data_IF_121347609368
#
_entry.id   IF_121347609368
#
_cell.length_a   1.000
_cell.length_b   1.000
_cell.length_c   1.000
_cell.angle_alpha   90.00
_cell.angle_beta   90.00
_cell.angle_gamma   90.00
#
_symmetry.space_group_name_H-M   'P 1'
#
loop_
_entity.id
_entity.type
_entity.pdbx_description
1 polymer ?
#
# COMPACT_ATOMS: atom_id res chain seq x y z
N UNK A 1 -5.68 10.21 -17.01
CA UNK A 1 -6.06 9.49 -17.34
C UNK A 1 -7.27 9.24 -16.97
N UNK A 2 -8.50 8.54 -18.05
CA UNK A 2 -9.45 8.40 -17.78
C UNK A 2 -9.84 7.58 -17.15
N UNK A 3 -11.01 7.52 -16.53
CA UNK A 3 -11.65 6.36 -14.99
C UNK A 3 -13.04 6.14 -15.70
N UNK A 4 -12.99 4.96 -15.36
CA UNK A 4 -14.09 3.90 -16.45
C UNK A 4 -15.02 3.68 -15.34
N UNK A 5 -16.11 3.59 -14.75
CA UNK A 5 -16.95 3.34 -13.55
C UNK A 5 -17.97 2.08 -14.68
N UNK A 6 -17.29 0.93 -14.55
CA UNK A 6 -18.34 -0.06 -14.88
C UNK A 6 -19.62 0.29 -14.69
N UNK A 7 -20.33 0.27 -13.08
CA UNK A 7 -21.42 0.15 -12.69
C UNK A 7 -22.18 1.69 -13.78
N UNK A 8 -21.56 2.52 -13.80
CA UNK A 8 -22.17 3.39 -14.40
C UNK A 8 -22.19 3.01 -15.67
N UNK A 9 -21.76 2.29 -16.25
CA UNK A 9 -22.04 2.00 -18.20
C UNK A 9 -23.28 0.79 -18.02
N UNK A 10 -23.21 -0.31 -17.41
CA UNK A 10 -24.20 -0.78 -17.32
C UNK A 10 -25.44 -0.30 -16.85
N UNK A 11 -25.66 0.91 -16.09
CA UNK A 11 -26.77 1.37 -15.58
C UNK A 11 -27.04 2.59 -16.81
N UNK A 12 -26.08 2.89 -17.63
CA UNK A 12 -26.39 3.71 -18.93
C UNK A 12 -26.66 2.81 -19.94
N UNK A 13 -26.99 0.85 -20.14
CA UNK A 13 -27.26 0.42 -21.25
C UNK A 13 -26.15 0.29 -22.29
N UNK A 14 -25.26 1.00 -21.71
CA UNK A 14 -23.57 0.83 -22.93
C UNK A 14 -23.74 -0.54 -23.34
N UNK A 15 -23.92 -1.56 -22.69
CA UNK A 15 -23.05 -2.83 -23.16
C UNK A 15 -24.70 -4.16 -23.60
N UNK A 16 -25.65 -3.20 -23.85
CA UNK A 16 -26.76 -4.15 -24.42
C UNK A 16 -26.40 -4.64 -25.63
N UNK A 17 -25.82 -4.62 -26.54
CA UNK A 17 -25.33 -5.17 -27.72
C UNK A 17 -24.27 -6.69 -27.25
N UNK A 18 -23.41 -6.06 -26.54
CA UNK A 18 -22.58 -7.00 -25.68
C UNK A 18 -22.94 -8.13 -25.21
N UNK A 19 -24.31 -7.90 -24.25
CA UNK A 19 -25.13 -8.63 -23.22
C UNK A 19 -26.23 -9.46 -24.50
N UNK A 20 -26.71 -8.93 -25.46
CA UNK A 20 -27.51 -9.85 -26.21
C UNK A 20 -26.44 -10.99 -27.30
N UNK A 21 -25.41 -10.25 -27.44
CA UNK A 21 -24.45 -10.88 -28.46
C UNK A 21 -24.36 -11.80 -27.42
N UNK A 22 -23.43 -12.23 -26.04
CA UNK A 22 -23.67 -13.01 -25.06
C UNK A 22 -24.90 -14.22 -24.79
N UNK A 23 -26.10 -13.73 -25.04
CA UNK A 23 -27.33 -14.27 -24.66
C UNK A 23 -27.67 -15.32 -25.83
N UNK A 24 -27.28 -14.84 -27.32
CA UNK A 24 -27.61 -15.55 -28.56
C UNK A 24 -26.24 -16.62 -28.70
N UNK A 25 -25.62 -16.41 -27.81
CA UNK A 25 -24.11 -17.14 -28.25
C UNK A 25 -23.89 -17.86 -27.41
N UNK A 26 -24.88 -18.09 -25.95
CA UNK A 26 -24.54 -18.71 -24.46
C UNK A 26 -24.20 -20.35 -24.69
N UNK A 27 -24.08 -20.99 -25.91
CA UNK A 27 -24.00 -22.16 -26.17
C UNK A 27 -22.24 -22.08 -26.82
N UNK A 28 -21.72 -20.99 -27.18
CA UNK A 28 -20.47 -20.81 -27.72
C UNK A 28 -19.92 -20.82 -26.27
N UNK A 29 -20.28 -19.45 -25.69
CA UNK A 29 -20.06 -19.94 -24.17
C UNK A 29 -19.67 -20.88 -22.82
N UNK A 30 -20.73 -21.65 -23.01
CA UNK A 30 -20.63 -23.02 -22.19
C UNK A 30 -19.49 -23.35 -22.86
N UNK A 31 -19.50 -23.83 -24.38
CA UNK A 31 -18.12 -24.58 -24.95
C UNK A 31 -16.81 -23.89 -24.46
N UNK A 32 -16.92 -22.71 -24.47
CA UNK A 32 -15.55 -21.77 -23.94
C UNK A 32 -15.08 -22.29 -22.65
N UNK A 33 -16.25 -22.34 -21.60
CA UNK A 33 -16.21 -22.35 -20.28
C UNK A 33 -16.09 -23.72 -20.03
N UNK A 34 -16.19 -24.87 -20.81
CA UNK A 34 -15.89 -25.93 -20.38
C UNK A 34 -14.38 -26.64 -20.87
N UNK A 35 -13.99 -25.62 -21.85
CA UNK A 35 -12.31 -26.33 -22.11
C UNK A 35 -11.43 -26.56 -21.08
N UNK A 36 -11.28 -25.52 -20.11
CA UNK A 36 -10.87 -25.58 -18.80
C UNK A 36 -11.44 -26.24 -17.88
N UNK A 37 -12.33 -26.77 -18.10
CA UNK A 37 -12.79 -27.33 -16.90
C UNK A 37 -12.53 -29.01 -16.52
N UNK A 38 -12.52 -29.78 -15.60
CA UNK A 38 -12.54 -31.37 -15.24
C UNK A 38 -13.75 -31.50 -15.98
N UNK A 39 -13.91 -32.98 -16.08
CA UNK A 39 -15.53 -33.80 -16.21
C UNK A 39 -16.06 -33.55 -15.63
N UNK A 40 -16.08 -33.67 -14.18
CA UNK A 40 -16.95 -33.50 -13.02
C UNK A 40 -17.77 -32.20 -13.06
N UNK A 41 -16.58 -31.09 -13.55
CA UNK A 41 -17.51 -29.56 -13.42
C UNK A 41 -18.08 -28.68 -14.59
N UNK A 42 -18.13 -29.92 -15.65
CA UNK A 42 -18.09 -29.61 -16.99
C UNK A 42 -19.52 -29.08 -17.09
N UNK A 43 -20.27 -28.59 -17.77
CA UNK A 43 -21.62 -28.27 -17.86
C UNK A 43 -22.10 -29.19 -18.83
N UNK A 44 -23.08 -29.95 -18.98
CA UNK A 44 -23.41 -30.94 -19.64
C UNK A 44 -24.47 -30.46 -20.78
N UNK A 45 -24.71 -30.95 -21.77
CA UNK A 45 -25.36 -30.71 -23.23
C UNK A 45 -27.00 -29.77 -22.97
N UNK A 46 -27.48 -30.05 -21.83
CA UNK A 46 -28.87 -30.30 -21.29
C UNK A 46 -29.00 -28.81 -20.65
N UNK A 47 -27.84 -28.78 -19.99
CA UNK A 47 -28.07 -27.69 -18.91
C UNK A 47 -27.91 -26.53 -20.11
N UNK A 48 -28.82 -25.46 -19.19
CA UNK A 48 -29.07 -24.17 -19.88
C UNK A 48 -28.51 -23.07 -18.95
N UNK A 49 -27.23 -22.63 -20.05
CA UNK A 49 -26.18 -21.16 -19.38
C UNK A 49 -26.98 -20.16 -19.44
N UNK A 50 -27.30 -19.38 -18.58
CA UNK A 50 -27.49 -17.74 -18.89
C UNK A 50 -26.44 -16.84 -18.64
N UNK A 51 -25.75 -16.50 -19.61
CA UNK A 51 -24.34 -15.40 -19.74
C UNK A 51 -24.84 -14.29 -18.49
N UNK A 52 -26.50 -13.68 -18.51
CA UNK A 52 -26.82 -12.53 -18.48
C UNK A 52 -27.46 -13.10 -16.52
N UNK A 53 -27.42 -12.24 -15.71
CA UNK A 53 -28.24 -12.09 -14.57
C UNK A 53 -28.69 -10.92 -13.97
N UNK A 54 -29.52 -10.81 -13.14
CA UNK A 54 -30.68 -9.58 -13.19
C UNK A 54 -30.67 -9.26 -11.42
N UNK A 55 -30.51 -8.25 -10.94
CA UNK A 55 -30.64 -7.49 -9.89
C UNK A 55 -32.42 -7.26 -9.57
N UNK A 56 -32.79 -7.46 -9.09
CA UNK A 56 -34.40 -7.40 -8.39
C UNK A 56 -34.90 -5.38 -8.58
N UNK A 57 -35.32 -5.38 -9.31
CA UNK A 57 -35.65 -4.05 -9.73
C UNK A 57 -36.95 -3.84 -8.50
N UNK A 58 -37.47 -4.92 -7.85
CA UNK A 58 -38.30 -4.37 -6.69
C UNK A 58 -37.40 -4.64 -5.36
N UNK A 59 -36.28 -5.42 -4.76
CA UNK A 59 -35.69 -5.43 -3.66
C UNK A 59 -34.17 -5.46 -3.58
N UNK A 60 -33.83 -5.18 -5.37
CA UNK A 60 -32.47 -4.92 -5.40
C UNK A 60 -31.26 -6.05 -4.96
N UNK A 61 -31.76 -7.68 -4.71
CA UNK A 61 -31.03 -8.75 -5.00
C UNK A 61 -30.91 -9.45 -5.82
N UNK A 62 -29.48 -9.82 -5.94
CA UNK A 62 -29.29 -10.23 -7.14
C UNK A 62 -29.59 -11.81 -7.46
N UNK A 63 -30.66 -12.34 -6.13
CA UNK A 63 -31.33 -13.92 -5.96
C UNK A 63 -32.20 -14.06 -6.83
N UNK A 64 -31.27 -13.86 -8.20
CA UNK A 64 -32.57 -14.08 -9.43
C UNK A 64 -32.59 -15.01 -10.13
N UNK A 65 -33.09 -15.22 -11.27
CA UNK A 65 -33.47 -16.70 -12.09
C UNK A 65 -34.19 -16.08 -13.25
N UNK A 66 -33.09 -16.61 -14.59
CA UNK A 66 -33.82 -16.09 -15.49
C UNK A 66 -35.14 -17.44 -15.88
N UNK A 67 -35.75 -16.80 -16.87
CA UNK A 67 -36.95 -17.60 -17.30
C UNK A 67 -36.89 -17.90 -18.23
N UNK A 68 -37.14 -16.61 -19.34
CA UNK A 68 -37.16 -16.38 -20.74
C UNK A 68 -36.26 -15.61 -21.16
N UNK A 69 -36.33 -15.90 -22.27
CA UNK A 69 -35.06 -14.88 -23.38
C UNK A 69 -35.60 -14.89 -24.86
N UNK A 70 -36.40 -13.94 -25.41
CA UNK A 70 -37.15 -13.32 -26.36
C UNK A 70 -35.94 -13.51 -27.77
N UNK A 71 -34.77 -13.78 -27.69
CA UNK A 71 -33.77 -13.86 -28.76
C UNK A 71 -33.33 -12.53 -28.80
N UNK A 72 -33.75 -11.24 -28.50
CA UNK A 72 -33.19 -10.03 -29.08
C UNK A 72 -32.95 -9.00 -27.66
N UNK A 73 -33.77 -8.30 -26.87
CA UNK A 73 -33.51 -7.74 -25.87
C UNK A 73 -34.10 -8.15 -25.11
N UNK A 74 -35.38 -8.55 -25.01
CA UNK A 74 -36.15 -9.20 -23.73
C UNK A 74 -35.73 -10.04 -22.87
N UNK A 75 -35.63 -10.05 -21.63
CA UNK A 75 -34.99 -10.55 -20.79
C UNK A 75 -36.42 -11.01 -19.91
N UNK A 76 -37.15 -11.99 -19.57
CA UNK A 76 -37.94 -12.20 -18.08
C UNK A 76 -36.99 -12.82 -17.13
N UNK A 77 -37.16 -12.23 -16.09
CA UNK A 77 -36.75 -13.66 -14.79
C UNK A 77 -37.73 -13.04 -13.25
N UNK A 78 -37.24 -14.11 -12.64
CA UNK A 78 -38.21 -14.42 -11.10
C UNK A 78 -37.42 -14.03 -10.23
N UNK A 79 -37.68 -13.16 -9.18
CA UNK A 79 -36.66 -13.08 -8.03
C UNK A 79 -36.98 -13.77 -6.83
N UNK A 80 -35.92 -14.89 -6.49
CA UNK A 80 -36.40 -16.11 -5.70
C UNK A 80 -36.13 -15.11 -4.25
N UNK A 81 -35.96 -14.12 -3.92
CA UNK A 81 -35.65 -13.31 -2.51
C UNK A 81 -37.79 -12.85 -2.06
N UNK A 82 -38.12 -11.75 -3.33
CA UNK A 82 -39.11 -11.03 -2.94
C UNK A 82 -40.25 -11.93 -3.72
N UNK A 83 -39.80 -12.92 -4.53
CA UNK A 83 -41.06 -13.87 -5.39
C UNK A 83 -41.59 -12.81 -6.80
N UNK A 84 -40.61 -11.44 -7.07
CA UNK A 84 -41.33 -10.67 -8.29
C UNK A 84 -40.87 -11.20 -9.11
N UNK A 85 -41.71 -11.08 -10.62
CA UNK A 85 -41.37 -11.42 -11.72
C UNK A 85 -41.45 -10.13 -12.81
N UNK A 86 -40.21 -9.76 -13.11
CA UNK A 86 -40.30 -8.45 -14.65
C UNK A 86 -39.91 -9.09 -15.86
N UNK A 87 -40.58 -8.23 -16.67
CA UNK A 87 -39.66 -8.24 -18.09
C UNK A 87 -39.03 -6.99 -18.45
N UNK A 88 -37.77 -7.33 -18.21
CA UNK A 88 -36.94 -6.13 -18.96
C UNK A 88 -36.54 -6.02 -20.68
N UNK A 89 -35.69 -5.21 -20.69
CA UNK A 89 -35.13 -4.79 -21.82
C UNK A 89 -33.70 -3.96 -21.64
N UNK A 90 -32.51 -5.15 -22.24
CA UNK A 90 -31.33 -4.56 -22.24
C UNK A 90 -30.92 -3.56 -22.31
N UNK A 91 -31.74 -3.09 -23.21
CA UNK A 91 -31.09 -1.07 -23.79
C UNK A 91 -32.02 0.01 -23.09
N UNK A 92 -32.69 -0.57 -21.98
CA UNK A 92 -33.48 0.63 -20.96
C UNK A 92 -33.25 0.00 -19.81
N UNK A 93 -33.63 -1.24 -19.63
CA UNK A 93 -33.50 -2.04 -18.10
C UNK A 93 -32.00 -1.51 -17.46
N UNK A 94 -32.23 -1.47 -16.22
CA UNK A 94 -30.81 -1.41 -15.30
C UNK A 94 -30.20 -2.30 -14.34
N UNK A 95 -30.78 -3.08 -14.28
CA UNK A 95 -31.35 -4.28 -13.70
C UNK A 95 -30.56 -5.50 -14.04
N UNK A 96 -30.01 -5.62 -15.98
CA UNK A 96 -29.07 -6.80 -15.98
C UNK A 96 -27.41 -6.23 -15.92
N UNK A 97 -26.70 -7.56 -16.05
CA UNK A 97 -25.19 -7.48 -15.62
C UNK A 97 -24.87 -9.06 -16.39
N UNK A 98 -23.71 -9.32 -17.33
CA UNK A 98 -22.83 -10.29 -17.29
C UNK A 98 -22.37 -11.20 -16.08
N UNK A 99 -22.35 -12.02 -16.36
CA UNK A 99 -21.38 -12.73 -15.28
C UNK A 99 -19.87 -12.43 -15.31
N UNK A 100 -18.81 -12.31 -14.52
CA UNK A 100 -17.22 -11.86 -14.68
C UNK A 100 -16.87 -12.28 -15.80
N UNK A 101 -16.94 -13.73 -15.73
CA UNK A 101 -15.94 -14.52 -16.96
C UNK A 101 -16.64 -14.20 -18.35
N UNK A 102 -17.92 -13.45 -18.61
CA UNK A 102 -18.35 -13.60 -19.82
C UNK A 102 -18.48 -11.55 -20.25
N UNK A 103 -18.55 -10.74 -19.02
CA UNK A 103 -18.25 -9.21 -18.88
C UNK A 103 -16.88 -8.85 -19.24
N UNK A 104 -15.81 -9.57 -18.45
CA UNK A 104 -14.22 -9.23 -18.99
C UNK A 104 -13.45 -9.63 -20.31
N UNK A 105 -14.22 -10.46 -20.89
CA UNK A 105 -13.92 -10.52 -22.51
C UNK A 105 -14.69 -9.20 -23.45
N UNK A 106 -15.99 -9.08 -22.91
CA UNK A 106 -17.15 -8.10 -23.55
C UNK A 106 -16.76 -6.97 -23.61
N UNK A 107 -16.09 -6.46 -22.31
CA UNK A 107 -15.16 -4.88 -21.93
C UNK A 107 -14.07 -4.63 -23.02
N UNK A 108 -13.36 -6.28 -23.15
CA UNK A 108 -11.93 -5.81 -24.23
C UNK A 108 -12.49 -5.70 -25.36
N UNK A 109 -13.44 -6.07 -26.02
CA UNK A 109 -14.33 -5.65 -27.16
C UNK A 109 -14.54 -4.15 -27.13
N UNK A 110 -15.17 -4.26 -26.23
CA UNK A 110 -16.26 -2.64 -25.88
C UNK A 110 -15.59 -1.67 -25.91
N UNK A 111 -14.08 -1.66 -24.91
CA UNK A 111 -13.29 -0.29 -24.44
C UNK A 111 -11.90 -0.50 -25.59
N UNK A 112 -11.81 -1.58 -26.34
CA UNK A 112 -10.66 -1.64 -27.14
C UNK A 112 -9.34 -1.59 -26.22
N UNK A 113 -9.37 -2.81 -25.85
CA UNK A 113 -8.70 -2.90 -24.34
C UNK A 113 -7.15 -3.38 -25.27
N UNK A 114 -6.12 -3.12 -24.67
CA UNK A 114 -4.84 -3.77 -25.66
C UNK A 114 -4.00 -4.21 -24.81
N UNK A 115 -4.05 -3.57 -23.34
CA UNK A 115 -2.69 -4.42 -22.64
C UNK A 115 -3.90 -4.73 -21.00
N UNK A 116 -4.09 -5.73 -20.49
CA UNK A 116 -4.16 -6.11 -19.28
C UNK A 116 -3.31 -6.89 -17.94
N UNK A 117 -3.10 -6.15 -17.16
CA UNK A 117 -2.06 -6.89 -16.31
C UNK A 117 -3.50 -7.53 -15.06
N UNK A 118 -2.68 -8.37 -15.04
CA UNK A 118 -3.64 -10.20 -14.36
C UNK A 118 -3.15 -10.91 -12.97
N UNK A 119 -3.35 -10.48 -11.76
CA UNK A 119 -2.98 -11.44 -11.01
C UNK A 119 -3.01 -12.98 -11.25
N UNK A 120 -1.89 -13.78 -10.58
CA UNK A 120 -1.13 -15.38 -10.78
C UNK A 120 -2.19 -15.59 -11.04
N UNK A 121 -3.54 -15.76 -10.67
CA UNK A 121 -4.39 -16.77 -9.97
C UNK A 121 -5.23 -17.20 -11.30
N UNK A 122 -5.48 -15.64 -12.15
CA UNK A 122 -6.04 -15.84 -13.39
C UNK A 122 -5.46 -15.84 -14.09
N UNK A 123 -4.35 -16.03 -14.75
CA UNK A 123 -3.30 -15.57 -15.77
C UNK A 123 -1.97 -16.74 -15.80
N UNK A 124 -2.63 -17.79 -14.53
CA UNK A 124 -1.80 -19.17 -14.79
C UNK A 124 -2.35 -19.94 -15.96
N UNK A 125 -1.66 -20.97 -16.36
CA UNK A 125 -2.25 -21.88 -17.44
C UNK A 125 -3.85 -22.42 -17.01
N UNK A 126 -4.74 -22.39 -17.90
CA UNK A 126 -6.04 -22.93 -17.46
C UNK A 126 -6.81 -22.28 -16.70
N UNK A 127 -6.11 -20.53 -16.62
CA UNK A 127 -7.12 -20.13 -15.51
C UNK A 127 -8.19 -18.87 -16.62
N UNK A 128 -8.98 -18.49 -15.78
CA UNK A 128 -9.58 -17.16 -16.32
C UNK A 128 -9.16 -16.22 -17.54
N UNK A 129 -8.30 -16.02 -17.82
CA UNK A 129 -7.89 -14.93 -18.54
C UNK A 129 -7.54 -16.17 -19.90
N UNK A 130 -7.45 -17.23 -20.01
CA UNK A 130 -7.57 -18.48 -21.14
C UNK A 130 -8.85 -18.59 -21.60
N UNK A 131 -9.98 -18.90 -20.19
CA UNK A 131 -11.11 -18.95 -21.22
C UNK A 131 -11.79 -17.43 -21.77
N UNK A 132 -11.66 -16.36 -20.81
CA UNK A 132 -11.30 -14.75 -21.50
C UNK A 132 -11.03 -14.78 -22.95
N UNK A 133 -9.99 -15.25 -23.48
CA UNK A 133 -9.17 -15.54 -24.62
C UNK A 133 -10.24 -15.82 -25.53
N UNK A 134 -11.24 -16.89 -25.54
CA UNK A 134 -11.85 -17.89 -26.42
C UNK A 134 -13.30 -17.33 -26.49
N UNK A 135 -13.38 -16.79 -25.22
CA UNK A 135 -14.85 -15.73 -25.62
C UNK A 135 -14.60 -14.59 -26.45
N UNK A 136 -13.63 -14.05 -26.00
CA UNK A 136 -13.33 -13.04 -26.93
C UNK A 136 -13.56 -12.92 -28.05
N UNK A 137 -12.81 -13.85 -28.79
CA UNK A 137 -12.55 -14.38 -29.87
C UNK A 137 -13.93 -14.59 -30.71
N UNK A 138 -14.30 -15.91 -30.18
CA UNK A 138 -15.54 -16.39 -30.75
C UNK A 138 -16.97 -15.82 -30.85
N UNK A 139 -16.86 -14.80 -29.90
CA UNK A 139 -18.17 -14.15 -29.86
C UNK A 139 -17.81 -12.56 -30.19
N UNK A 140 -16.89 -12.02 -29.66
CA UNK A 140 -16.51 -10.58 -30.28
C UNK A 140 -15.87 -10.41 -31.54
N UNK A 141 -14.75 -11.34 -31.32
CA UNK A 141 -13.76 -11.01 -32.74
C UNK A 141 -12.60 -10.32 -32.50
N UNK A 142 -12.66 -9.97 -30.80
CA UNK A 142 -11.71 -9.45 -30.67
C UNK A 142 -10.38 -10.11 -30.31
N UNK A 143 -9.26 -10.24 -30.56
CA UNK A 143 -7.85 -10.42 -29.83
C UNK A 143 -7.91 -10.13 -28.57
N UNK A 144 -7.04 -10.87 -27.41
CA UNK A 144 -7.28 -10.86 -26.11
C UNK A 144 -5.81 -9.63 -26.09
N UNK A 145 -6.20 -8.87 -24.87
CA UNK A 145 -4.98 -7.87 -24.80
C UNK A 145 -3.77 -8.43 -24.09
N UNK A 146 -2.66 -8.05 -24.99
CA UNK A 146 -1.54 -8.73 -23.88
C UNK A 146 -1.47 -8.45 -22.50
N UNK A 147 -0.98 -9.08 -21.90
CA UNK A 147 -1.26 -9.18 -20.57
C UNK A 147 0.39 -9.09 -19.97
N UNK A 148 0.30 -8.89 -18.60
CA UNK A 148 1.24 -8.98 -17.86
C UNK A 148 0.70 -9.86 -16.38
N UNK A 149 1.79 -11.10 -16.10
CA UNK A 149 1.33 -11.61 -14.98
C UNK A 149 2.16 -11.03 -13.64
N UNK A 150 1.17 -10.68 -12.18
CA UNK A 150 2.20 -10.25 -11.13
C UNK A 150 1.54 -11.24 -10.27
N UNK A 151 2.37 -11.03 -8.92
CA UNK A 151 2.06 -12.00 -7.98
C UNK A 151 1.57 -10.87 -6.72
N UNK A 152 0.92 -11.99 -5.61
CA UNK A 152 0.21 -11.08 -4.48
C UNK A 152 1.26 -10.07 -3.51
N UNK A 153 0.61 -9.40 -3.12
CA UNK A 153 1.14 -8.42 -2.10
C UNK A 153 0.49 -8.95 -0.83
N UNK A 154 1.22 -9.62 0.62
CA UNK A 154 1.25 -9.74 1.63
C UNK A 154 1.21 -9.02 2.73
N UNK A 155 0.51 -9.34 3.41
CA UNK A 155 0.55 -8.39 5.03
C UNK A 155 1.69 -9.30 5.98
N UNK A 156 2.84 -8.65 6.30
CA UNK A 156 3.77 -9.03 6.80
C UNK A 156 2.88 -9.97 8.46
N UNK A 157 3.33 -10.84 8.48
CA UNK A 157 3.18 -12.04 10.01
C UNK A 157 1.35 -12.70 9.67
N UNK A 158 0.49 -12.14 8.43
CA UNK A 158 -0.81 -12.83 8.25
C UNK A 158 -0.51 -13.91 7.20
N UNK A 159 -0.85 -15.28 7.94
CA UNK A 159 -1.00 -16.56 6.50
C UNK A 159 -2.05 -15.96 5.13
N UNK A 160 -1.13 -16.38 4.33
CA UNK A 160 -2.10 -16.44 3.07
C UNK A 160 -1.66 -14.93 2.52
N UNK A 161 -3.07 -14.81 1.89
CA UNK A 161 -2.79 -13.66 0.83
C UNK A 161 -4.26 -12.80 1.90
N UNK A 162 -4.17 -11.63 1.32
CA UNK A 162 -5.35 -10.88 2.26
C UNK A 162 -6.61 -10.80 1.26
N UNK A 163 -7.45 -11.06 2.31
CA UNK A 163 -8.99 -10.95 1.34
C UNK A 163 -10.05 -10.61 2.60
N UNK A 164 -10.51 -9.53 1.90
CA UNK A 164 -11.67 -9.31 2.59
C UNK A 164 -13.27 -9.80 3.66
N UNK A 165 -13.24 -10.72 2.65
CA UNK A 165 -14.03 -11.57 3.32
C UNK A 165 -13.54 -12.34 4.07
N UNK A 166 -12.36 -12.33 4.89
CA UNK A 166 -12.30 -13.11 5.64
C UNK A 166 -11.37 -11.58 7.09
N UNK A 167 -11.65 -10.32 6.97
CA UNK A 167 -11.61 -9.31 7.59
C UNK A 167 -10.10 -8.70 7.85
N UNK A 168 -9.34 -9.32 7.15
CA UNK A 168 -7.66 -9.13 7.13
C UNK A 168 -7.43 -8.61 5.99
N UNK A 169 -7.93 -7.89 5.80
CA UNK A 169 -7.37 -6.60 4.60
C UNK A 169 -6.56 -5.27 5.23
N UNK A 170 -5.26 -4.79 4.76
CA UNK A 170 -5.67 -3.06 5.13
C UNK A 170 -5.60 -2.34 3.66
N UNK A 171 -6.29 -1.79 4.18
CA UNK A 171 -6.46 -0.77 2.68
C UNK A 171 -5.49 0.57 2.33
N UNK A 172 -5.61 0.92 1.27
CA UNK A 172 -4.57 1.51 0.58
C UNK A 172 -4.46 2.62 1.54
N UNK A 173 -5.67 3.61 1.97
CA UNK A 173 -5.57 4.53 2.97
C UNK A 173 -4.96 3.91 4.30
N UNK A 174 -4.96 3.17 5.06
CA UNK A 174 -4.29 2.73 6.07
C UNK A 174 -2.94 2.54 6.25
N UNK A 175 -2.52 1.74 4.82
CA UNK A 175 -1.29 1.85 4.54
C UNK A 175 -0.45 3.85 4.49
N UNK A 176 -1.21 4.59 4.01
CA UNK A 176 -1.09 5.83 3.38
C UNK A 176 -0.77 6.85 5.07
N UNK A 177 -1.03 6.09 6.08
CA UNK A 177 -1.30 6.81 7.48
C UNK A 177 0.23 6.71 7.98
N UNK A 178 0.51 5.41 7.62
CA UNK A 178 2.34 4.66 7.96
C UNK A 178 3.48 5.39 7.23
N UNK A 179 3.19 5.07 5.20
CA UNK A 179 4.22 5.48 4.67
C UNK A 179 3.80 6.58 3.96
N UNK A 180 4.67 7.36 3.37
CA UNK A 180 4.34 8.54 2.41
C UNK A 180 4.40 7.99 1.26
N UNK A 181 3.49 8.52 0.27
CA UNK A 181 2.86 8.43 -1.18
C UNK A 181 3.75 7.84 -1.81
N UNK A 182 5.19 8.30 -1.97
CA UNK A 182 6.51 8.38 -2.64
C UNK A 182 6.96 6.72 -2.01
N UNK A 183 7.07 7.01 -0.69
CA UNK A 183 7.53 5.35 0.49
C UNK A 183 6.95 3.95 -0.62
N UNK A 184 5.37 4.62 -0.66
CA UNK A 184 4.31 3.18 -0.83
C UNK A 184 4.64 2.76 -2.37
N UNK A 185 4.63 3.65 -3.40
CA UNK A 185 5.24 3.67 -4.34
C UNK A 185 6.44 2.56 -4.64
N UNK A 186 7.44 3.47 -3.75
CA UNK A 186 8.90 2.63 -3.88
C UNK A 186 8.87 1.02 -3.28
N UNK A 187 8.19 0.62 -2.33
CA UNK A 187 7.85 -0.84 -2.29
C UNK A 187 7.39 -1.41 -2.93
N UNK A 188 6.67 -1.01 -4.14
CA UNK A 188 6.21 -1.88 -5.27
C UNK A 188 6.83 -1.21 -6.51
N UNK A 189 8.02 -0.57 -6.47
CA UNK A 189 8.45 0.15 -7.42
C UNK A 189 10.23 -1.25 -8.09
N UNK A 190 10.46 -0.99 -6.35
CA UNK A 190 11.41 -1.82 -6.32
C UNK A 190 11.50 -3.45 -6.41
N UNK A 191 10.27 -3.97 -6.42
CA UNK A 191 10.14 -5.33 -6.11
C UNK A 191 9.56 -5.66 -7.57
N UNK A 192 10.16 -7.17 -8.07
CA UNK A 192 9.87 -7.66 -9.59
C UNK A 192 8.37 -7.80 -9.42
N UNK A 193 7.42 -7.71 -10.93
CA UNK A 193 6.29 -7.58 -10.61
C UNK A 193 5.37 -9.11 -10.61
N UNK A 194 6.40 -10.59 -11.05
CA UNK A 194 6.22 -11.47 -11.18
C UNK A 194 6.77 -11.97 -9.92
N UNK A 195 6.94 -11.73 -8.28
CA UNK A 195 7.67 -12.00 -7.38
C UNK A 195 6.60 -11.75 -5.77
N UNK A 196 5.75 -12.25 -5.26
CA UNK A 196 5.58 -11.54 -4.33
C UNK A 196 6.38 -11.06 -3.41
N UNK A 197 5.41 -10.02 -2.22
CA UNK A 197 6.37 -9.57 -1.25
C UNK A 197 5.18 -8.98 -0.30
N UNK A 198 6.11 -8.24 0.83
CA UNK A 198 5.26 -8.10 2.19
C UNK A 198 5.68 -6.62 2.55
N UNK A 199 3.89 -5.84 2.66
CA UNK A 199 3.87 -4.87 3.32
C UNK A 199 4.02 -5.22 4.51
N UNK A 200 4.84 -4.43 5.64
CA UNK A 200 4.74 -4.48 6.94
C UNK A 200 4.77 -2.98 7.88
N UNK A 201 4.18 -3.18 8.95
CA UNK A 201 3.33 -2.42 10.11
C UNK A 201 4.40 -2.34 10.77
N UNK A 202 5.55 -3.57 11.42
CA UNK A 202 6.13 -3.42 12.17
C UNK A 202 7.83 -2.66 11.96
N UNK A 203 8.63 -3.02 12.76
CA UNK A 203 9.62 -2.78 12.90
C UNK A 203 10.67 -2.60 11.22
N UNK A 204 10.27 -3.21 10.12
CA UNK A 204 10.58 -3.18 9.30
C UNK A 204 10.14 -1.39 8.05
N UNK A 205 9.08 -0.89 8.78
CA UNK A 205 8.86 0.29 8.38
C UNK A 205 10.19 0.90 8.19
N UNK A 206 11.24 1.14 9.37
CA UNK A 206 12.44 1.93 9.50
C UNK A 206 13.21 1.48 8.18
N UNK A 207 12.98 0.19 7.74
CA UNK A 207 14.20 -0.15 7.15
C UNK A 207 13.83 0.27 5.62
N UNK A 208 12.31 0.32 5.72
CA UNK A 208 11.98 0.92 4.40
C UNK A 208 12.07 2.09 4.25
N UNK A 209 12.01 3.32 5.05
CA UNK A 209 12.42 4.25 4.63
C UNK A 209 13.87 4.54 4.59
N UNK A 210 15.02 3.72 5.01
CA UNK A 210 15.84 3.70 5.34
C UNK A 210 16.56 3.55 3.46
N UNK A 211 15.63 2.05 3.28
CA UNK A 211 16.22 1.82 1.75
C UNK A 211 15.96 3.03 0.62
N UNK A 212 14.47 3.16 1.14
CA UNK A 212 14.08 4.49 0.62
C UNK A 212 15.05 5.82 0.02
N UNK A 213 15.30 6.43 1.21
CA UNK A 213 16.37 7.31 1.48
C UNK A 213 17.74 6.81 0.75
N UNK A 214 18.26 6.03 0.58
CA UNK A 214 19.44 5.72 0.18
C UNK A 214 19.09 5.37 -1.43
N UNK A 215 18.28 4.85 -1.80
CA UNK A 215 17.53 5.15 -3.18
C UNK A 215 17.41 6.77 -3.85
N UNK A 216 17.05 7.19 -3.25
CA UNK A 216 17.12 8.84 -3.21
C UNK A 216 17.80 9.47 -3.27
N UNK A 217 18.75 9.03 -2.39
CA UNK A 217 20.30 9.69 -2.62
C UNK A 217 21.19 9.16 -3.43
N UNK A 218 21.05 7.96 -3.86
CA UNK A 218 22.09 7.75 -5.49
C UNK A 218 21.10 8.09 -6.28
N UNK A 219 19.77 8.53 -6.41
CA UNK A 219 18.99 9.12 -7.98
C UNK A 219 19.92 10.43 -7.93
N UNK A 220 20.05 11.22 -6.74
CA UNK A 220 21.04 12.86 -6.66
C UNK A 220 21.77 12.33 -6.98
N UNK A 221 22.83 11.66 -6.84
CA UNK A 221 23.98 11.46 -7.13
C UNK A 221 24.68 11.92 -5.85
N UNK A 222 24.51 11.77 -4.52
CA UNK A 222 24.86 11.89 -3.12
C UNK A 222 25.88 10.49 -3.17
N UNK A 223 24.85 9.52 -3.20
CA UNK A 223 25.21 8.24 -2.30
C UNK A 223 25.89 7.49 -3.87
N UNK A 224 27.29 6.72 -3.76
CA UNK A 224 27.48 6.09 -4.90
C UNK A 224 27.32 4.28 -4.30
N UNK A 225 27.00 3.46 -4.85
CA UNK A 225 26.88 1.90 -5.04
C UNK A 225 28.69 1.73 -4.58
N UNK A 226 28.59 0.81 -4.25
CA UNK A 226 30.17 -0.22 -3.14
C UNK A 226 30.16 -0.89 -4.33
N UNK A 227 29.71 -1.17 -5.80
CA UNK A 227 30.67 -1.69 -6.50
C UNK A 227 31.75 -1.62 -7.38
N UNK A 228 32.35 -2.18 -7.71
CA UNK A 228 34.06 -2.10 -8.14
C UNK A 228 34.02 -1.71 -9.74
N UNK A 229 33.14 -2.89 -10.64
CA UNK A 229 32.80 -2.71 -11.73
C UNK A 229 32.27 -1.63 -12.10
N UNK A 230 32.88 -0.38 -13.15
CA UNK A 230 32.00 0.61 -13.75
C UNK A 230 31.06 0.82 -14.27
N UNK A 231 30.94 -0.50 -15.01
CA UNK A 231 29.87 -0.80 -15.71
C UNK A 231 28.33 -1.48 -15.23
N UNK A 232 28.99 -2.06 -13.95
CA UNK A 232 27.57 -2.74 -13.11
C UNK A 232 27.03 -1.52 -12.43
N UNK A 233 28.41 -0.68 -11.55
CA UNK A 233 27.84 0.66 -10.49
C UNK A 233 27.31 1.62 -11.53
N UNK A 234 27.27 1.45 -12.96
CA UNK A 234 26.38 2.58 -13.48
C UNK A 234 24.98 2.21 -14.03
N UNK A 235 24.68 0.28 -14.29
CA UNK A 235 23.58 -0.23 -14.18
C UNK A 235 23.17 0.44 -12.71
N UNK A 236 23.36 -0.47 -11.92
CA UNK A 236 22.99 -0.09 -10.40
C UNK A 236 22.40 2.18 -10.10
N UNK A 237 22.89 2.48 -11.07
CA UNK A 237 22.77 3.61 -10.55
C UNK A 237 21.60 4.29 -11.44
N UNK A 238 21.48 3.58 -12.66
CA UNK A 238 20.49 3.56 -13.63
C UNK A 238 19.77 2.81 -12.97
N UNK A 239 19.34 1.94 -12.65
CA UNK A 239 18.03 1.27 -11.71
C UNK A 239 17.74 1.73 -10.66
N UNK A 240 18.23 2.49 -9.75
CA UNK A 240 17.90 2.74 -8.60
C UNK A 240 17.10 4.44 -9.01
N UNK A 241 17.51 5.06 -10.04
CA UNK A 241 17.25 6.48 -10.26
C UNK A 241 15.81 6.11 -11.33
N UNK A 242 16.00 4.73 -11.93
CA UNK A 242 14.54 4.75 -12.82
C UNK A 242 13.89 4.16 -11.34
N UNK A 243 13.91 3.42 -10.72
CA UNK A 243 12.63 2.72 -9.27
C UNK A 243 12.25 4.15 -8.60
N UNK A 244 13.54 5.52 -8.34
CA UNK A 244 13.06 6.93 -7.79
C UNK A 244 11.99 7.22 -8.31
N UNK A 245 12.00 7.58 -9.95
CA UNK A 245 11.17 8.06 -10.59
C UNK A 245 10.23 7.63 -10.84
N UNK A 246 10.00 6.38 -10.90
CA UNK A 246 8.72 5.56 -10.50
C UNK A 246 7.71 5.56 -9.51
N UNK A 247 8.47 6.06 -8.31
CA UNK A 247 8.22 6.18 -6.49
C UNK A 247 7.71 7.52 -6.37
N UNK A 248 7.85 8.58 -7.32
CA UNK A 248 7.14 9.79 -7.66
C UNK A 248 5.89 9.79 -7.96
N UNK A 249 5.05 10.85 -7.24
CA UNK A 249 3.90 10.77 -7.84
C UNK A 249 3.67 11.89 -9.01
N UNK A 250 4.19 12.70 -8.90
CA UNK A 250 4.82 13.46 -10.52
C UNK A 250 5.51 12.48 -11.22
N UNK A 251 5.30 12.65 -12.74
CA UNK A 251 6.06 11.95 -13.77
C UNK A 251 7.20 12.36 -13.81
N UNK A 252 8.79 11.52 -13.27
CA UNK A 252 9.67 11.53 -13.34
C UNK A 252 10.79 12.40 -11.95
N UNK A 253 12.00 12.71 -12.11
CA UNK A 253 12.57 13.62 -11.07
C UNK A 253 12.04 14.69 -10.58
N UNK A 254 12.09 15.24 -9.31
CA UNK A 254 11.62 15.98 -8.54
C UNK A 254 12.38 17.16 -9.67
N UNK A 255 11.45 18.62 -9.08
CA UNK A 255 12.43 19.82 -9.90
C UNK A 255 13.32 20.58 -8.05
N UNK A 256 13.17 19.30 -7.13
CA UNK A 256 13.57 20.17 -5.59
C UNK A 256 14.15 18.54 -5.27
N UNK A 257 15.11 18.15 -4.73
CA UNK A 257 15.59 17.87 -4.04
C UNK A 257 14.64 17.80 -2.11
N UNK A 258 13.82 16.65 -1.78
CA UNK A 258 13.41 16.98 -0.48
C UNK A 258 14.40 17.14 0.68
N UNK A 259 14.10 17.67 1.44
CA UNK A 259 14.81 17.40 2.93
C UNK A 259 14.94 15.77 3.16
N UNK A 260 15.70 15.72 3.56
CA UNK A 260 16.12 14.23 3.93
C UNK A 260 16.92 14.19 5.44
N UNK A 261 15.52 13.53 6.17
CA UNK A 261 16.02 13.26 7.54
C UNK A 261 16.11 11.76 8.00
N UNK A 262 16.76 10.79 8.32
CA UNK A 262 16.93 9.74 8.97
C UNK A 262 15.68 9.09 10.00
N UNK A 263 14.89 8.14 9.14
CA UNK A 263 14.06 8.00 10.04
C UNK A 263 13.94 7.40 11.26
N UNK A 264 14.98 6.93 11.88
CA UNK A 264 15.03 6.86 13.55
C UNK A 264 15.36 7.84 13.99
N UNK A 265 15.82 9.14 13.22
CA UNK A 265 16.19 10.48 13.73
C UNK A 265 14.54 10.97 14.08
N UNK A 266 14.32 11.04 13.13
CA UNK A 266 12.97 11.63 13.06
C UNK A 266 11.58 11.45 13.60
N UNK A 267 11.83 9.98 14.20
CA UNK A 267 10.75 9.78 15.31
C UNK A 267 11.22 9.44 16.88
N UNK A 268 12.82 9.92 16.78
CA UNK A 268 13.09 10.38 18.04
C UNK A 268 13.14 11.92 18.06
N UNK A 269 12.60 12.31 17.94
CA UNK A 269 12.80 13.92 17.22
C UNK A 269 11.59 14.20 18.20
N UNK A 270 10.25 13.47 17.07
CA UNK A 270 8.92 13.60 17.44
C UNK A 270 8.73 12.94 18.77
N UNK A 271 9.41 11.84 19.38
CA UNK A 271 9.03 11.77 21.06
C UNK A 271 9.41 13.04 21.59
N UNK A 272 10.62 13.23 21.44
CA UNK A 272 11.10 14.63 21.97
C UNK A 272 10.57 15.47 22.22
N UNK A 273 9.87 15.79 21.08
CA UNK A 273 8.91 16.92 21.20
C UNK A 273 7.42 16.49 21.13
N UNK A 274 6.97 15.34 21.65
CA UNK A 274 5.76 15.46 21.98
C UNK A 274 4.62 15.16 20.74
N UNK A 275 5.30 15.38 19.38
CA UNK A 275 4.51 15.16 18.52
C UNK A 275 4.04 16.41 17.90
N UNK A 276 4.87 17.29 18.48
CA UNK A 276 4.76 18.97 18.16
C UNK A 276 5.93 19.18 16.59
N UNK A 277 5.44 18.74 15.57
CA UNK A 277 5.89 18.60 14.10
C UNK A 277 6.69 19.70 13.85
N UNK A 278 6.24 21.43 14.31
CA UNK A 278 6.62 22.65 13.63
C UNK A 278 8.20 22.59 14.88
N UNK A 279 7.69 22.30 15.68
CA UNK A 279 9.43 22.21 16.88
C UNK A 279 10.54 21.45 16.13
N UNK A 280 9.81 19.64 15.91
CA UNK A 280 10.68 19.18 14.88
C UNK A 280 11.10 19.78 13.43
N UNK A 281 10.59 20.42 12.88
CA UNK A 281 11.11 21.12 11.78
C UNK A 281 12.07 22.05 11.81
N UNK A 282 11.54 23.25 13.05
CA UNK A 282 12.29 24.13 13.32
C UNK A 282 14.03 23.46 13.91
N UNK A 283 13.75 22.64 14.94
CA UNK A 283 15.22 21.83 15.34
C UNK A 283 16.11 21.26 14.72
N UNK A 284 15.26 21.14 13.41
CA UNK A 284 16.10 20.60 12.17
C UNK A 284 16.72 21.68 11.52
N UNK A 285 16.60 22.99 11.46
CA UNK A 285 17.24 23.82 10.87
C UNK A 285 17.22 24.45 9.17
N UNK A 286 18.17 23.96 8.58
CA UNK A 286 18.33 24.75 7.36
C UNK A 286 17.30 23.84 6.02
N UNK A 287 15.76 23.77 6.77
CA UNK A 287 14.92 23.54 5.82
C UNK A 287 14.34 24.29 5.44
N UNK A 288 14.14 24.61 3.69
CA UNK A 288 13.50 25.42 2.96
C UNK A 288 12.31 24.98 2.77
N UNK A 289 11.38 26.44 2.33
CA UNK A 289 9.92 26.37 2.26
C UNK A 289 9.64 25.41 1.50
N UNK A 290 10.00 25.10 0.23
CA UNK A 290 9.98 24.16 -1.19
C UNK A 290 9.93 22.99 -0.56
N UNK A 291 10.62 22.43 0.57
CA UNK A 291 10.93 20.62 0.82
C UNK A 291 10.05 20.93 1.81
N UNK A 292 9.19 21.93 2.81
CA UNK A 292 9.13 21.85 4.16
C UNK A 292 7.63 20.72 3.97
N UNK A 293 6.85 20.58 2.98
CA UNK A 293 5.21 20.06 3.13
C UNK A 293 5.77 18.52 2.90
N UNK A 294 6.73 17.90 1.72
CA UNK A 294 7.20 16.71 1.90
C UNK A 294 7.83 16.12 3.46
N UNK A 295 8.37 17.16 4.12
CA UNK A 295 9.04 16.28 5.41
C UNK A 295 8.17 16.52 6.11
N UNK A 296 7.14 17.21 6.65
CA UNK A 296 5.86 17.33 6.87
C UNK A 296 5.17 16.44 6.73
N UNK A 297 4.67 15.98 5.57
CA UNK A 297 4.13 14.81 5.88
C UNK A 297 4.88 13.67 6.17
N UNK A 298 5.97 13.42 6.07
CA UNK A 298 6.87 12.26 6.57
C UNK A 298 6.84 12.54 8.29
N UNK A 299 6.94 13.34 9.05
CA UNK A 299 6.63 13.74 10.18
C UNK A 299 5.32 13.08 10.65
N UNK A 300 4.19 13.32 9.93
CA UNK A 300 2.74 12.95 10.11
C UNK A 300 2.64 11.52 10.08
N UNK A 301 3.47 10.72 8.97
CA UNK A 301 3.13 8.96 9.07
C UNK A 301 4.10 8.53 10.21
N UNK A 302 5.29 9.33 10.59
CA UNK A 302 6.06 8.56 11.37
C UNK A 302 5.59 8.93 12.97
N UNK A 303 4.81 9.60 13.14
CA UNK A 303 4.07 10.14 14.04
C UNK A 303 2.96 9.44 14.63
N UNK A 304 2.49 8.66 13.40
CA UNK A 304 1.49 7.80 13.14
C UNK A 304 1.37 6.37 13.91
N UNK A 305 2.63 6.27 13.26
CA UNK A 305 3.90 4.57 13.19
C UNK A 305 4.21 4.91 14.72
N UNK A 306 4.62 5.49 15.42
CA UNK A 306 4.92 5.54 16.72
C UNK A 306 4.02 5.22 17.64
N UNK A 307 2.56 5.87 17.31
CA UNK A 307 1.45 6.26 18.19
C UNK A 307 0.50 4.92 18.10
N UNK A 308 0.96 4.29 16.83
CA UNK A 308 -0.22 3.45 16.74
C UNK A 308 0.53 1.83 16.30
N UNK A 309 1.20 1.45 15.73
CA UNK A 309 2.16 0.02 15.42
C UNK A 309 3.20 0.01 16.38
N UNK A 310 3.89 1.05 16.55
CA UNK A 310 5.20 0.49 17.26
C UNK A 310 4.77 -0.02 18.73
N UNK A 311 3.89 0.57 19.67
CA UNK A 311 3.81 -0.07 20.66
C UNK A 311 3.94 -1.29 21.02
N UNK A 312 3.36 -1.67 19.79
CA UNK A 312 2.74 -3.35 20.28
C UNK A 312 3.99 -4.33 19.47
N UNK A 313 4.90 -3.44 18.71
CA UNK A 313 5.49 -4.41 17.79
C UNK A 313 7.04 -4.21 17.87
N UNK A 314 7.32 -2.90 18.12
CA UNK A 314 8.64 -2.23 18.89
C UNK A 314 8.55 -1.49 20.31
N UNK A 315 8.37 -2.11 21.26
CA UNK A 315 8.13 -1.42 22.42
C UNK A 315 9.06 -0.34 22.81
N UNK A 316 10.60 -1.43 23.00
CA UNK A 316 12.01 -0.21 23.18
C UNK A 316 12.24 0.94 22.42
N UNK A 317 11.06 0.85 21.13
CA UNK A 317 11.52 2.32 20.22
C UNK A 317 10.56 3.02 21.11
N UNK A 318 9.75 3.37 21.60
CA UNK A 318 8.37 4.17 21.85
C UNK A 318 9.06 4.58 23.58
N UNK A 319 9.01 6.15 23.41
CA UNK A 319 9.18 6.87 24.58
C UNK A 319 8.19 7.67 24.65
N UNK A 320 7.91 8.46 25.61
CA UNK A 320 7.46 9.65 26.17
C UNK A 320 7.95 10.36 27.46
N UNK A 321 8.73 11.66 26.89
CA UNK A 321 9.29 13.07 27.99
C UNK A 321 8.33 12.75 29.61
N UNK A 322 8.94 12.92 30.01
CA UNK A 322 8.41 12.79 31.92
C UNK A 322 8.09 14.36 32.38
N UNK A 323 6.49 14.66 31.73
CA UNK A 323 6.97 16.17 31.97
C UNK A 323 5.64 16.28 33.50
N UNK A 324 5.07 15.12 33.99
CA UNK A 324 4.33 15.17 35.34
C UNK A 324 4.58 15.49 36.78
N UNK A 325 6.22 16.10 36.52
CA UNK A 325 6.37 15.98 37.78
C UNK A 325 7.49 15.20 38.74
N UNK A 326 7.02 13.62 37.95
CA UNK A 326 7.16 12.82 38.87
C UNK A 326 8.89 12.62 38.92
N UNK A 327 9.19 12.20 40.53
CA UNK A 327 10.44 11.90 40.62
C UNK A 327 10.94 10.47 40.25
N UNK A 328 11.83 10.24 39.64
CA UNK A 328 12.79 8.85 39.99
C UNK A 328 13.33 8.79 40.74
N UNK A 329 12.54 8.01 41.98
CA UNK A 329 12.86 7.47 43.33
C UNK A 329 14.18 6.75 43.41
N UNK A 330 13.95 6.01 42.79
CA UNK A 330 15.01 4.66 42.47
C UNK A 330 16.53 5.63 42.09
N UNK A 331 16.55 7.19 41.73
CA UNK A 331 18.06 7.40 41.35
C UNK A 331 18.65 8.30 43.17
N UNK A 332 19.71 7.56 43.34
CA UNK A 332 19.88 8.10 44.65
C UNK A 332 21.50 7.81 44.79
N UNK A 333 21.92 8.41 46.04
CA UNK A 333 23.39 8.71 46.05
C UNK A 333 24.36 9.43 44.76
N UNK A 334 25.57 8.98 44.62
CA UNK A 334 26.32 9.87 43.68
C UNK A 334 25.72 9.69 42.34
N UNK A 335 24.77 8.87 41.79
CA UNK A 335 24.15 8.73 40.66
C UNK A 335 23.10 9.98 41.06
N UNK A 336 22.36 10.33 42.07
CA UNK A 336 21.55 11.31 41.89
C UNK A 336 21.79 12.65 41.68
N UNK A 337 23.30 13.04 42.29
CA UNK A 337 24.55 13.87 42.29
C UNK A 337 24.38 14.30 40.96
N UNK A 338 25.18 13.03 40.03
CA UNK A 338 25.63 12.94 38.65
C UNK A 338 24.32 13.73 37.98
N UNK A 339 22.90 13.59 37.78
CA UNK A 339 21.87 13.60 37.28
C UNK A 339 21.80 15.37 37.44
N UNK A 340 21.80 15.50 38.51
CA UNK A 340 21.54 16.90 39.11
C UNK A 340 22.79 18.14 38.61
N UNK A 341 24.12 17.06 38.50
CA UNK A 341 25.06 18.39 37.90
C UNK A 341 24.74 18.31 36.39
N UNK A 342 24.73 17.25 36.04
CA UNK A 342 24.48 17.57 34.30
C UNK A 342 22.97 18.54 34.07
N UNK A 343 22.46 18.87 35.23
CA UNK A 343 20.95 19.77 35.02
C UNK A 343 21.54 20.68 35.16
N UNK A 344 22.96 21.03 36.03
CA UNK A 344 23.04 22.51 36.73
C UNK A 344 24.11 22.98 36.02
N UNK A 345 24.87 21.97 35.54
CA UNK A 345 26.27 22.36 34.57
C UNK A 345 26.04 21.93 33.37
N UNK A 346 25.79 21.40 32.65
CA UNK A 346 25.80 20.61 31.09
C UNK A 346 24.59 21.66 30.61
N UNK A 347 22.93 21.03 30.79
CA UNK A 347 21.99 21.91 30.03
C UNK A 347 21.76 23.30 29.57
N UNK A 348 22.40 24.48 31.22
CA UNK A 348 22.56 25.98 30.72
C UNK A 348 23.69 26.17 29.36
N UNK A 349 24.36 25.16 29.55
CA UNK A 349 25.84 25.74 28.36
C UNK A 349 26.08 24.60 27.27
N UNK A 350 24.48 24.27 26.82
CA UNK A 350 23.99 23.22 25.51
C UNK A 350 23.69 24.32 24.19
N UNK A 351 23.73 25.50 24.10
CA UNK A 351 23.63 25.65 23.43
C UNK A 351 25.23 26.86 22.75
N UNK A 352 26.31 26.50 24.12
CA UNK A 352 27.75 26.77 24.11
C UNK A 352 28.44 25.92 23.47
N UNK A 353 28.61 24.52 23.47
CA UNK A 353 28.92 23.71 23.03
C UNK A 353 29.28 23.63 21.44
N UNK A 354 30.50 23.61 20.78
CA UNK A 354 30.58 23.52 19.57
C UNK A 354 29.99 22.59 18.81
N UNK A 355 30.35 21.19 18.98
CA UNK A 355 29.67 19.78 18.80
C UNK A 355 28.94 18.88 19.52
N UNK A 356 28.42 18.00 19.62
CA UNK A 356 27.78 17.48 20.32
C UNK A 356 28.68 16.34 21.34
N UNK A 357 30.40 16.37 20.15
CA UNK A 357 30.63 15.37 21.41
C UNK A 357 31.01 16.27 22.73
N UNK A 358 31.23 17.29 22.36
CA UNK A 358 31.80 18.47 23.65
C UNK A 358 30.81 18.63 24.84
N UNK A 359 29.35 18.48 24.04
CA UNK A 359 28.65 18.03 25.53
C UNK A 359 28.38 16.57 25.99
N UNK A 360 28.46 15.76 25.04
CA UNK A 360 29.08 14.27 25.54
C UNK A 360 30.05 14.05 26.91
N UNK A 361 31.24 14.90 26.11
CA UNK A 361 32.22 15.43 26.99
C UNK A 361 32.12 15.43 28.22
N UNK A 362 31.22 16.48 28.19
CA UNK A 362 31.37 17.28 29.92
C UNK A 362 30.50 16.30 30.24
N UNK A 363 29.37 15.48 29.93
CA UNK A 363 28.74 14.53 30.68
C UNK A 363 29.56 13.42 31.08
N UNK A 364 30.68 13.41 30.27
CA UNK A 364 31.56 11.99 30.50
C UNK A 364 32.34 12.13 31.99
N UNK A 365 32.91 13.50 31.67
CA UNK A 365 33.73 14.54 32.83
C UNK A 365 33.06 14.36 34.21
N UNK A 366 31.56 14.65 34.69
CA UNK A 366 30.83 14.77 35.57
C UNK A 366 30.68 13.12 36.42
N UNK A 367 30.72 12.10 35.33
CA UNK A 367 30.39 10.54 35.84
C UNK A 367 31.85 10.23 36.29
N UNK A 368 32.68 10.53 35.60
CA UNK A 368 34.18 10.46 35.65
C UNK A 368 34.86 10.90 37.16
N UNK A 369 34.47 12.17 37.51
CA UNK A 369 34.46 13.14 38.25
C UNK A 369 34.13 12.67 39.83
N UNK A 370 33.11 11.60 39.88
CA UNK A 370 32.08 11.16 40.73
C UNK A 370 32.56 9.63 41.16
N UNK A 371 33.46 8.80 40.23
CA UNK A 371 33.93 7.87 39.75
C UNK A 371 32.70 6.85 39.64
N UNK A 372 31.63 7.75 38.67
CA UNK A 372 30.93 6.50 37.95
C UNK A 372 31.14 6.36 37.00
N UNK A 373 30.68 5.05 36.09
CA UNK A 373 31.13 4.81 34.97
C UNK A 373 30.07 5.37 33.93
N UNK A 374 30.05 5.88 32.75
CA UNK A 374 29.75 6.76 32.21
C UNK A 374 27.73 6.48 32.11
N UNK A 375 28.37 5.02 31.24
CA UNK A 375 26.75 3.98 31.09
C UNK A 375 25.78 4.08 32.07
N UNK A 376 26.02 3.78 33.73
CA UNK A 376 25.67 4.29 34.79
C UNK A 376 24.72 5.12 34.68
N UNK A 377 25.27 6.77 34.02
CA UNK A 377 25.15 7.98 34.22
C UNK A 377 23.67 8.06 32.99
N UNK A 378 24.37 7.94 32.17
CA UNK A 378 23.37 7.48 30.79
C UNK A 378 21.87 6.82 31.14
N UNK A 379 22.28 5.75 32.01
CA UNK A 379 20.98 5.17 32.13
C UNK A 379 20.25 5.97 33.23
N UNK A 380 20.75 6.71 33.95
CA UNK A 380 19.94 7.28 35.10
C UNK A 380 18.96 8.57 34.01
N UNK A 381 19.94 8.85 33.08
CA UNK A 381 19.55 10.44 32.53
C UNK A 381 18.02 9.80 31.99
N UNK A 382 18.34 8.49 30.90
CA UNK A 382 17.01 8.19 30.35
C UNK A 382 15.95 7.51 31.20
N UNK A 383 16.13 7.17 32.18
CA UNK A 383 14.98 6.63 33.73
C UNK A 383 14.84 8.25 34.03
N UNK A 384 15.05 8.96 34.30
CA UNK A 384 15.10 10.42 34.69
C UNK A 384 14.26 11.43 33.55
N UNK A 385 14.26 10.82 32.48
CA UNK A 385 13.95 11.54 31.24
C UNK A 385 12.69 11.08 30.88
N UNK A 386 12.96 9.65 30.61
CA UNK A 386 11.89 8.64 29.68
C UNK A 386 11.02 7.77 30.54
N UNK A 387 12.14 7.18 31.71
CA UNK A 387 11.17 6.50 31.85
C UNK A 387 11.75 4.57 31.55
N UNK A 388 12.98 4.89 31.36
CA UNK A 388 13.77 3.69 30.26
C UNK A 388 15.32 3.16 30.89
#
# INVERSE_FOLDING_TARGET
PEFLYQASRYRANRYAEGMKTAMQKRDVIKECLNTYRDDEHKMKAEDVYWPVAAFCCKCNKDETEILEYDGEYGITYKCNACGHVEKGDLRTSKEFKLGWRVDWPMRWNEEKVCFEPGGKDHISPGGSYDTAKLVSKRLYGWDAPVTMKYDFVKLKGVPGKMSSSKGKVISLVDALEVYQPEVLRYIFAQNKVDHEFSISFDLDVVTVYEAYDRTERIAWGIEEPKEKDPAKKASIIAHEKRIYELSQIENGMPSVKPYQVPFRLLTTLLQTYSGDIDAVIKSLGDVKPEQEECLRRRCVCAWYWINESAPDCAPDFCFKIRTDGSKAEDITGDMLTAVQRVRDEVVPRVGSFETDKECQQAMYDIATGLGLEAKALFTALYHALINK
#
